data_IF_255512345705
#
_entry.id   IF_255512345705
#
_cell.length_a   1.000
_cell.length_b   1.000
_cell.length_c   1.000
_cell.angle_alpha   90.00
_cell.angle_beta   90.00
_cell.angle_gamma   90.00
#
_symmetry.space_group_name_H-M   'P 1'
#
loop_
_entity.id
_entity.type
_entity.pdbx_description
1 polymer ?
#
# COMPACT_ATOMS: atom_id res chain seq x y z
N UNK A 1 -47.23 44.48 -33.33
CA UNK A 1 -47.01 43.33 -32.54
C UNK A 1 -46.08 43.78 -31.81
N UNK A 2 -45.91 44.67 -30.95
CA UNK A 2 -44.75 44.91 -29.57
C UNK A 2 -44.46 43.74 -28.98
N UNK A 3 -43.31 43.45 -28.96
CA UNK A 3 -42.64 42.54 -28.26
C UNK A 3 -41.18 43.22 -27.09
N UNK A 4 -41.47 44.41 -27.03
CA UNK A 4 -40.77 45.47 -25.55
C UNK A 4 -41.16 45.02 -25.00
N UNK A 5 -41.18 44.31 -24.04
CA UNK A 5 -41.32 43.87 -22.66
C UNK A 5 -39.84 44.26 -22.25
N UNK A 6 -39.78 45.22 -21.44
CA UNK A 6 -38.48 45.52 -20.69
C UNK A 6 -38.17 44.02 -19.73
N UNK A 7 -36.89 43.72 -20.00
CA UNK A 7 -36.35 42.31 -18.65
C UNK A 7 -36.36 43.36 -17.38
N UNK A 8 -36.56 42.49 -16.78
CA UNK A 8 -36.12 42.74 -15.40
C UNK A 8 -34.95 41.71 -14.28
N UNK A 9 -34.52 42.35 -13.37
CA UNK A 9 -33.93 41.40 -12.29
C UNK A 9 -34.83 41.23 -11.08
N UNK A 10 -34.58 39.98 -10.56
CA UNK A 10 -35.32 39.86 -9.32
C UNK A 10 -34.24 38.87 -8.60
N UNK A 11 -34.86 38.77 -7.31
CA UNK A 11 -33.90 37.40 -6.31
C UNK A 11 -35.13 37.41 -5.72
N UNK A 12 -35.06 35.77 -5.57
CA UNK A 12 -35.98 34.71 -4.83
C UNK A 12 -35.28 34.13 -3.94
N UNK A 13 -36.38 33.62 -2.92
CA UNK A 13 -36.27 32.88 -2.02
C UNK A 13 -37.06 31.68 -1.86
N UNK A 14 -36.58 30.73 -2.66
CA UNK A 14 -37.28 29.26 -2.76
C UNK A 14 -36.65 28.40 -1.90
N UNK A 15 -38.01 27.47 -1.06
CA UNK A 15 -37.88 26.61 -0.08
C UNK A 15 -38.15 25.37 -0.90
N UNK A 16 -37.38 24.75 -1.14
CA UNK A 16 -37.11 23.42 -1.83
C UNK A 16 -36.14 22.35 -1.12
N UNK A 17 -37.09 21.61 -0.25
CA UNK A 17 -36.29 20.27 1.12
C UNK A 17 -35.29 19.28 0.09
N UNK A 18 -34.24 19.29 -0.08
CA UNK A 18 -33.64 18.05 -0.55
C UNK A 18 -32.79 17.37 0.26
N UNK A 19 -32.82 16.01 -0.06
CA UNK A 19 -31.89 14.74 0.56
C UNK A 19 -31.29 14.45 -0.18
N UNK A 20 -29.76 15.09 -0.20
CA UNK A 20 -28.37 14.71 -0.82
C UNK A 20 -27.72 13.20 0.03
N UNK A 21 -27.31 12.46 -1.01
CA UNK A 21 -26.30 11.48 -0.14
C UNK A 21 -25.69 10.87 -1.18
N UNK A 22 -24.08 11.20 -0.18
CA UNK A 22 -22.98 10.26 -1.13
C UNK A 22 -23.28 8.51 -1.30
N UNK A 23 -22.93 8.60 -2.41
CA UNK A 23 -23.07 6.86 -2.33
C UNK A 23 -21.97 6.29 -3.03
N UNK A 24 -21.17 5.62 -2.69
CA UNK A 24 -20.50 4.65 -4.06
C UNK A 24 -18.72 5.79 -3.89
N UNK A 25 -18.48 5.94 -2.54
CA UNK A 25 -17.39 7.31 -2.77
C UNK A 25 -15.60 6.30 -2.57
N UNK A 26 -14.98 6.36 -3.01
CA UNK A 26 -13.20 5.54 -3.67
C UNK A 26 -12.73 6.38 -3.57
N UNK A 27 -11.52 6.02 -2.91
CA UNK A 27 -10.02 6.97 -3.07
C UNK A 27 -9.32 6.00 -3.72
N UNK A 28 -8.31 6.90 -4.17
CA UNK A 28 -7.01 5.96 -5.34
C UNK A 28 -6.33 7.17 -6.03
N UNK A 29 -4.83 6.94 -5.95
CA UNK A 29 -3.95 8.05 -6.86
C UNK A 29 -3.85 8.05 -7.59
N UNK A 30 -3.91 9.35 -8.43
CA UNK A 30 -3.94 9.39 -9.82
C UNK A 30 -3.45 8.49 -10.76
N UNK A 31 -2.18 8.08 -10.66
CA UNK A 31 -1.38 7.19 -11.34
C UNK A 31 -1.63 5.75 -11.42
N UNK A 32 -2.83 5.31 -10.59
CA UNK A 32 -3.28 3.62 -10.31
C UNK A 32 -2.62 2.67 -9.88
N UNK A 33 -1.98 3.25 -9.01
CA UNK A 33 -1.18 2.53 -8.40
C UNK A 33 -1.64 1.87 -7.14
N UNK A 34 -2.60 2.59 -6.80
CA UNK A 34 -3.00 1.99 -5.39
C UNK A 34 -4.15 0.64 -5.52
N UNK A 35 -3.75 -0.65 -4.92
CA UNK A 35 -4.11 -1.75 -5.37
C UNK A 35 -5.38 -2.14 -4.20
N UNK A 36 -4.93 -1.18 -2.98
CA UNK A 36 -6.03 -1.68 -1.82
C UNK A 36 -6.17 0.60 -1.16
N UNK A 37 -7.33 -0.01 -0.35
CA UNK A 37 -7.30 0.91 0.49
C UNK A 37 -7.49 0.86 1.89
N UNK A 38 -6.75 0.97 3.41
CA UNK A 38 -6.68 0.39 4.48
C UNK A 38 -6.54 1.25 5.25
N UNK A 39 -8.49 0.97 6.24
CA UNK A 39 -8.40 2.50 7.47
C UNK A 39 -7.43 2.28 8.55
N UNK A 40 -7.61 3.16 9.32
CA UNK A 40 -6.80 3.61 10.12
C UNK A 40 -7.45 2.78 11.57
N UNK A 41 -7.20 2.30 12.18
CA UNK A 41 -7.17 1.66 13.67
C UNK A 41 -7.16 2.66 14.49
N UNK A 42 -8.20 3.20 15.28
CA UNK A 42 -8.78 4.65 16.15
C UNK A 42 -8.53 4.12 17.80
N UNK A 43 -7.30 4.41 17.93
CA UNK A 43 -6.38 4.04 19.17
C UNK A 43 -6.33 5.62 20.09
N UNK A 44 -7.05 6.49 19.70
CA UNK A 44 -7.55 7.53 20.81
C UNK A 44 -6.57 8.28 21.58
N UNK A 45 -5.45 7.86 20.49
CA UNK A 45 -3.89 8.59 20.71
C UNK A 45 -3.70 9.66 19.29
N UNK A 46 -2.95 10.30 19.51
CA UNK A 46 -2.09 11.01 18.45
C UNK A 46 -1.75 10.18 17.04
N UNK A 47 -2.55 10.62 15.67
CA UNK A 47 -1.93 10.01 14.30
C UNK A 47 -0.85 9.51 14.90
N UNK A 48 -0.26 7.88 14.64
CA UNK A 48 0.96 7.64 14.24
C UNK A 48 0.83 6.80 12.99
N UNK A 49 1.60 6.94 12.19
CA UNK A 49 1.90 6.30 10.88
C UNK A 49 2.82 5.53 10.92
N UNK A 50 2.16 4.29 11.83
CA UNK A 50 2.67 2.84 11.75
C UNK A 50 2.28 1.76 10.97
N UNK A 51 2.66 0.81 10.85
CA UNK A 51 2.06 -0.04 9.67
C UNK A 51 0.80 -0.90 10.28
N UNK A 52 1.04 -1.13 11.67
CA UNK A 52 0.38 -1.81 12.93
C UNK A 52 -0.71 -1.31 13.39
N UNK A 53 -1.09 0.12 12.46
CA UNK A 53 -1.90 1.01 13.04
C UNK A 53 -3.00 1.24 11.75
N UNK A 54 -3.35 0.26 11.15
CA UNK A 54 -3.90 0.32 9.95
C UNK A 54 -4.45 -1.24 10.00
N UNK A 55 -5.68 -1.22 9.79
CA UNK A 55 -6.36 -2.44 9.42
C UNK A 55 -6.14 -3.42 8.61
N UNK A 56 -5.51 -3.94 8.21
CA UNK A 56 -5.01 -4.77 7.09
C UNK A 56 -5.94 -5.71 6.52
N UNK A 57 -6.80 -6.15 7.29
CA UNK A 57 -8.08 -7.21 7.01
C UNK A 57 -9.05 -6.76 6.81
N UNK A 58 -9.69 -5.70 6.54
CA UNK A 58 -10.63 -4.69 5.89
C UNK A 58 -9.89 -4.00 4.45
N UNK A 59 -9.73 -4.56 3.52
CA UNK A 59 -8.96 -3.86 1.90
C UNK A 59 -10.63 -2.93 1.37
N UNK A 60 -9.83 -2.40 1.11
CA UNK A 60 -11.63 -0.94 0.53
C UNK A 60 -12.76 -0.89 1.57
N UNK A 61 -12.48 -0.35 2.52
CA UNK A 61 -14.02 -0.21 3.38
C UNK A 61 -14.84 0.79 2.53
N UNK A 62 -16.09 0.83 2.83
CA UNK A 62 -17.07 1.48 2.33
C UNK A 62 -17.31 2.27 3.09
N UNK A 63 -16.41 3.70 2.37
CA UNK A 63 -16.47 4.90 2.87
C UNK A 63 -17.95 5.68 3.11
N UNK A 64 -18.46 5.83 4.22
CA UNK A 64 -19.93 6.54 4.13
C UNK A 64 -19.42 7.77 4.27
N UNK A 65 -20.89 8.69 4.29
CA UNK A 65 -21.22 9.97 4.80
C UNK A 65 -22.27 10.26 5.74
N UNK A 66 -22.52 11.33 6.44
CA UNK A 66 -23.78 11.59 7.18
C UNK A 66 -24.85 12.11 5.95
N UNK A 67 -25.69 11.83 5.85
CA UNK A 67 -26.99 12.23 5.10
C UNK A 67 -26.95 13.44 5.73
N UNK A 68 -27.24 14.98 4.52
CA UNK A 68 -27.24 16.34 4.99
C UNK A 68 -28.47 16.54 4.47
N UNK A 69 -29.74 17.04 5.23
CA UNK A 69 -30.74 17.15 4.84
C UNK A 69 -30.82 18.75 4.93
N UNK A 70 -30.93 19.44 3.55
CA UNK A 70 -31.22 20.86 2.86
C UNK A 70 -32.58 21.04 3.68
N UNK A 71 -32.28 21.82 4.44
CA UNK A 71 -32.85 23.00 4.75
C UNK A 71 -32.56 24.54 3.90
N UNK A 72 -32.48 23.92 2.84
CA UNK A 72 -32.40 25.13 1.66
C UNK A 72 -32.62 26.17 1.46
N UNK A 73 -32.54 27.47 2.05
CA UNK A 73 -33.23 28.77 1.69
C UNK A 73 -32.13 28.96 0.63
N UNK A 74 -32.27 28.52 -0.28
CA UNK A 74 -31.65 28.97 -1.72
C UNK A 74 -32.40 30.44 -2.45
N UNK A 75 -30.83 31.55 -2.12
CA UNK A 75 -31.24 32.51 -3.04
C UNK A 75 -30.83 31.87 -4.54
N UNK A 76 -32.44 32.62 -5.14
CA UNK A 76 -31.96 32.48 -6.22
C UNK A 76 -32.38 33.68 -7.27
N UNK A 77 -31.59 34.04 -7.96
CA UNK A 77 -31.37 35.33 -8.90
C UNK A 77 -31.98 34.93 -10.27
N UNK A 78 -33.37 35.48 -10.34
CA UNK A 78 -33.84 35.63 -11.98
C UNK A 78 -33.87 36.30 -12.53
N UNK A 79 -33.70 36.45 -14.17
CA UNK A 79 -33.99 36.98 -14.98
C UNK A 79 -35.20 37.36 -15.75
N UNK A 80 -36.29 37.84 -16.25
CA UNK A 80 -37.94 37.49 -16.69
C UNK A 80 -37.06 38.31 -18.08
N UNK A 81 -37.55 38.10 -19.14
CA UNK A 81 -38.19 38.56 -20.46
C UNK A 81 -38.89 37.79 -21.09
N UNK A 82 -40.17 38.92 -21.26
CA UNK A 82 -41.40 38.99 -21.88
C UNK A 82 -42.21 37.98 -21.08
N UNK A 83 -42.83 36.68 -22.14
CA UNK A 83 -43.23 35.60 -21.16
C UNK A 83 -42.47 34.65 -20.55
N UNK A 84 -40.91 34.43 -20.15
CA UNK A 84 -39.56 33.74 -20.10
C UNK A 84 -39.20 34.27 -19.28
N UNK A 85 -38.97 33.20 -17.97
CA UNK A 85 -38.11 33.68 -16.85
C UNK A 85 -36.56 32.59 -16.60
N UNK A 86 -35.52 33.24 -16.43
CA UNK A 86 -34.86 32.12 -16.04
C UNK A 86 -34.43 32.50 -14.68
N UNK A 87 -34.13 31.66 -14.18
CA UNK A 87 -33.65 31.30 -12.27
C UNK A 87 -32.72 30.51 -12.30
N UNK A 88 -31.37 31.36 -12.05
CA UNK A 88 -30.30 30.43 -11.00
C UNK A 88 -30.33 30.35 -9.63
N UNK A 89 -30.07 29.47 -9.32
CA UNK A 89 -29.86 29.03 -8.09
C UNK A 89 -28.93 28.19 -7.54
N UNK A 90 -27.99 28.61 -6.50
CA UNK A 90 -26.70 27.53 -5.98
C UNK A 90 -26.63 27.19 -4.74
N UNK A 91 -26.58 25.69 -4.66
CA UNK A 91 -26.53 25.16 -3.44
C UNK A 91 -25.11 24.94 -2.79
N UNK A 92 -25.00 24.81 -1.81
CA UNK A 92 -23.73 24.55 -0.83
C UNK A 92 -24.30 23.59 0.21
N UNK A 93 -23.41 22.19 -0.46
CA UNK A 93 -23.78 20.80 0.89
C UNK A 93 -22.35 20.77 1.63
N UNK A 94 -22.74 20.10 2.51
CA UNK A 94 -21.07 19.42 3.39
C UNK A 94 -21.33 18.31 3.87
N UNK A 95 -20.99 17.30 3.47
CA UNK A 95 -21.83 15.78 4.21
C UNK A 95 -19.63 15.41 5.05
N UNK A 96 -20.19 15.10 6.08
CA UNK A 96 -18.93 14.43 6.93
C UNK A 96 -19.26 13.18 6.96
N UNK A 97 -17.71 12.83 7.14
CA UNK A 97 -17.67 11.26 7.11
C UNK A 97 -18.53 10.29 8.54
N UNK A 98 -18.81 9.47 7.96
CA UNK A 98 -18.88 8.41 9.17
C UNK A 98 -18.14 7.37 9.60
N UNK A 99 -17.69 7.87 10.67
CA UNK A 99 -16.64 6.62 11.84
C UNK A 99 -16.81 5.55 11.37
N UNK A 100 -15.66 4.65 10.91
CA UNK A 100 -15.28 3.11 10.65
C UNK A 100 -15.88 2.61 12.15
N UNK A 101 -17.23 1.41 11.95
CA UNK A 101 -17.52 1.36 13.54
C UNK A 101 -17.01 0.18 13.90
N UNK A 102 -16.69 -0.06 15.16
CA UNK A 102 -16.61 -1.02 15.88
C UNK A 102 -17.96 -1.06 16.74
N UNK A 103 -18.54 -2.09 16.68
CA UNK A 103 -19.96 -2.38 17.45
C UNK A 103 -20.62 -1.37 18.47
N UNK A 104 -21.56 -0.54 17.48
CA UNK A 104 -22.67 -0.29 18.21
C UNK A 104 -22.48 0.77 19.93
N UNK A 105 -22.60 2.32 18.76
CA UNK A 105 -23.26 3.08 19.63
C UNK A 105 -23.18 4.77 19.32
N UNK A 106 -23.59 5.80 18.60
CA UNK A 106 -23.87 6.98 18.13
C UNK A 106 -22.39 7.10 17.59
N UNK A 107 -23.29 7.40 15.52
CA UNK A 107 -22.49 8.37 14.82
C UNK A 107 -21.27 9.16 14.96
N UNK A 108 -20.32 8.61 16.02
CA UNK A 108 -19.22 9.89 16.36
C UNK A 108 -18.56 10.15 14.94
N UNK A 109 -18.74 11.47 14.61
CA UNK A 109 -17.86 12.00 13.56
C UNK A 109 -16.37 12.24 13.92
N UNK A 110 -15.78 11.06 12.95
CA UNK A 110 -14.57 10.98 13.18
C UNK A 110 -13.46 11.83 11.51
N UNK A 111 -12.12 11.87 11.97
CA UNK A 111 -11.30 11.98 11.24
C UNK A 111 -10.81 10.70 10.92
N UNK A 112 -11.23 10.17 9.41
CA UNK A 112 -10.91 8.75 9.16
C UNK A 112 -9.36 8.91 8.07
N UNK A 113 -8.75 8.50 8.66
CA UNK A 113 -7.06 8.37 7.62
C UNK A 113 -7.59 6.58 7.21
N UNK A 114 -6.74 6.91 6.06
CA UNK A 114 -6.76 6.09 5.18
C UNK A 114 -5.28 5.49 4.70
N UNK A 115 -4.63 4.38 4.23
CA UNK A 115 -3.54 3.94 3.42
C UNK A 115 -3.80 3.64 2.33
N UNK A 116 -3.19 4.29 1.54
CA UNK A 116 -3.46 3.62 0.09
C UNK A 116 -2.15 2.64 0.18
N UNK A 117 -2.21 1.64 -0.05
CA UNK A 117 -1.46 0.39 -0.18
C UNK A 117 -1.12 0.06 -2.13
N UNK A 118 0.12 -0.06 -2.22
CA UNK A 118 0.53 -0.44 -3.62
C UNK A 118 0.79 -1.95 -3.61
N UNK A 119 1.01 -2.46 -5.12
CA UNK A 119 1.49 -3.63 -5.01
C UNK A 119 1.98 -4.73 -4.22
N UNK A 120 3.42 -4.22 -3.20
CA UNK A 120 4.47 -5.08 -2.75
C UNK A 120 3.87 -5.11 -1.08
N UNK A 121 3.22 -4.11 -1.05
CA UNK A 121 2.37 -4.38 0.38
C UNK A 121 1.20 -4.78 0.83
N UNK A 122 0.43 -5.19 -0.50
CA UNK A 122 -0.89 -5.77 -0.95
C UNK A 122 -0.48 -7.25 -1.01
N UNK A 123 0.67 -7.21 -1.93
CA UNK A 123 1.00 -8.94 -2.22
C UNK A 123 1.23 -9.42 -0.87
N UNK A 124 2.30 -9.17 0.12
CA UNK A 124 2.68 -9.43 1.17
C UNK A 124 1.93 -9.86 1.82
N UNK A 125 0.68 -9.45 2.69
CA UNK A 125 -0.36 -9.14 3.32
C UNK A 125 -1.63 -10.26 2.75
N UNK A 126 -1.85 -10.21 1.58
CA UNK A 126 -2.33 -11.56 0.82
C UNK A 126 -1.88 -12.45 0.68
N UNK A 127 -0.63 -12.88 0.48
CA UNK A 127 0.21 -13.78 0.31
C UNK A 127 0.43 -14.21 -1.19
N UNK A 128 0.18 -13.44 -1.92
CA UNK A 128 0.30 -13.47 -3.54
C UNK A 128 1.79 -13.68 -3.93
N UNK A 129 2.67 -14.51 -3.65
CA UNK A 129 3.55 -14.90 -3.96
C UNK A 129 4.34 -15.12 -5.17
N UNK A 130 3.74 -15.47 -6.36
CA UNK A 130 3.96 -15.11 -7.63
C UNK A 130 4.14 -13.54 -7.96
N UNK A 131 3.20 -12.87 -7.65
CA UNK A 131 2.79 -11.08 -7.78
C UNK A 131 4.08 -10.45 -6.86
N UNK A 132 4.14 -10.83 -5.61
CA UNK A 132 5.11 -10.29 -4.65
C UNK A 132 6.54 -10.38 -5.81
N UNK A 133 6.68 -12.07 -6.00
CA UNK A 133 7.92 -12.17 -6.65
C UNK A 133 8.35 -11.22 -8.26
N UNK A 134 7.30 -11.15 -8.92
CA UNK A 134 7.29 -10.27 -10.09
C UNK A 134 7.24 -8.95 -9.96
N UNK A 135 6.82 -8.30 -8.38
CA UNK A 135 7.07 -6.85 -8.08
C UNK A 135 8.57 -6.45 -7.56
N UNK A 136 8.60 -7.94 -6.76
CA UNK A 136 10.06 -7.51 -6.54
C UNK A 136 11.17 -7.62 -7.64
N UNK A 137 11.07 -8.48 -8.19
CA UNK A 137 12.47 -8.04 -9.23
C UNK A 137 12.44 -6.87 -10.05
N UNK A 138 11.23 -6.22 -10.32
CA UNK A 138 10.80 -4.56 -10.64
C UNK A 138 12.06 -3.94 -10.16
N UNK A 139 11.84 -4.16 -8.23
CA UNK A 139 12.37 -3.16 -7.52
C UNK A 139 14.33 -3.45 -7.85
N UNK A 140 14.43 -2.37 -7.60
CA UNK A 140 15.85 -2.10 -7.15
C UNK A 140 16.62 -2.99 -6.53
N UNK A 141 18.15 -3.16 -6.76
CA UNK A 141 18.84 -4.03 -5.69
C UNK A 141 19.22 -2.94 -4.40
N UNK A 142 19.06 -1.05 -4.86
CA UNK A 142 19.31 -0.29 -3.79
C UNK A 142 17.89 -0.15 -3.07
N UNK A 143 17.19 -0.02 -3.65
CA UNK A 143 15.69 -0.37 -2.88
C UNK A 143 16.02 -1.34 -1.72
N UNK A 144 15.50 -2.86 -2.63
CA UNK A 144 15.60 -4.04 -1.45
C UNK A 144 16.77 -3.69 0.06
N UNK A 145 18.10 -2.89 -0.21
CA UNK A 145 19.10 -3.18 0.67
C UNK A 145 18.52 -1.37 1.79
N UNK A 146 17.60 -0.97 1.28
CA UNK A 146 17.07 0.10 2.32
C UNK A 146 16.19 -0.34 3.15
N UNK A 147 15.18 -1.28 2.27
CA UNK A 147 14.51 -2.09 2.87
C UNK A 147 14.95 -3.22 4.25
N UNK A 148 15.89 -3.76 3.87
CA UNK A 148 16.40 -5.20 4.55
C UNK A 148 16.72 -4.08 5.41
N UNK A 149 17.50 -2.84 5.38
CA UNK A 149 18.20 -2.03 6.67
C UNK A 149 16.90 -1.50 7.48
N UNK A 150 15.76 -1.57 7.22
CA UNK A 150 14.83 -1.10 8.02
C UNK A 150 14.24 -2.42 8.78
N UNK A 151 13.90 -3.01 8.26
CA UNK A 151 13.64 -3.99 8.71
C UNK A 151 14.88 -4.60 10.12
N UNK A 152 15.96 -4.80 9.86
CA UNK A 152 16.55 -5.19 10.39
C UNK A 152 16.51 -4.34 12.29
N UNK A 153 16.35 -2.64 11.59
CA UNK A 153 16.32 -1.60 12.50
C UNK A 153 14.56 -1.85 13.18
N UNK A 154 13.80 -2.13 12.84
CA UNK A 154 12.53 -2.07 13.13
C UNK A 154 12.18 -3.56 13.39
N UNK A 155 12.19 -4.45 13.42
CA UNK A 155 11.64 -5.53 13.10
C UNK A 155 13.18 -6.95 13.34
N UNK A 156 13.93 -6.66 13.88
CA UNK A 156 15.12 -8.15 14.18
C UNK A 156 14.86 -9.45 14.06
N UNK A 157 14.06 -9.57 14.87
CA UNK A 157 12.87 -10.74 14.28
C UNK A 157 12.63 -11.38 13.40
N UNK A 158 12.19 -10.29 12.59
CA UNK A 158 11.70 -10.88 11.07
C UNK A 158 13.09 -10.77 10.03
N UNK A 159 14.11 -9.92 10.44
CA UNK A 159 15.28 -10.26 10.05
C UNK A 159 16.04 -11.29 10.38
N UNK A 160 15.96 -11.98 11.35
CA UNK A 160 16.38 -13.54 11.35
C UNK A 160 15.30 -14.57 10.71
N UNK A 161 14.34 -14.58 10.18
CA UNK A 161 13.60 -15.15 9.30
C UNK A 161 13.46 -15.07 7.97
N UNK A 162 13.92 -14.05 7.52
CA UNK A 162 14.27 -13.82 5.96
C UNK A 162 15.38 -14.72 5.67
N UNK A 163 15.58 -15.19 4.42
CA UNK A 163 16.93 -15.50 3.58
C UNK A 163 17.51 -15.77 4.73
N UNK A 164 17.53 -16.73 5.66
CA UNK A 164 18.02 -17.73 6.75
C UNK A 164 18.80 -19.17 5.93
N UNK A 165 20.00 -18.95 5.35
CA UNK A 165 20.56 -20.12 5.10
C UNK A 165 20.66 -21.20 5.93
N UNK A 166 20.86 -22.37 5.35
CA UNK A 166 20.61 -23.62 5.63
C UNK A 166 22.01 -24.43 6.03
N UNK A 167 21.44 -25.53 6.82
CA UNK A 167 22.80 -26.73 6.82
C UNK A 167 22.94 -27.22 5.69
N UNK A 168 23.96 -27.76 5.51
CA UNK A 168 24.18 -29.40 4.50
C UNK A 168 23.52 -30.65 4.99
N UNK A 169 23.43 -31.34 3.81
CA UNK A 169 22.89 -32.87 4.29
C UNK A 169 23.38 -33.77 5.07
N UNK A 170 24.48 -33.28 5.80
CA UNK A 170 25.38 -34.10 6.84
C UNK A 170 25.76 -34.06 8.15
N UNK A 171 26.18 -34.81 9.03
CA UNK A 171 26.56 -34.74 10.55
C UNK A 171 27.70 -33.82 10.16
N UNK A 172 27.29 -32.57 11.33
CA UNK A 172 28.43 -31.08 11.51
C UNK A 172 28.79 -30.59 10.81
N UNK A 173 27.83 -30.80 9.70
CA UNK A 173 28.05 -29.49 8.74
C UNK A 173 27.75 -28.15 9.12
N UNK A 174 28.48 -27.27 8.21
CA UNK A 174 28.00 -25.56 8.23
C UNK A 174 27.06 -25.21 7.42
N UNK A 175 26.39 -24.45 8.00
CA UNK A 175 25.99 -23.40 7.20
C UNK A 175 26.22 -22.81 5.62
N UNK A 176 25.53 -22.34 4.66
CA UNK A 176 25.80 -21.48 3.52
C UNK A 176 26.33 -19.99 4.25
N UNK A 177 27.40 -19.86 3.54
CA UNK A 177 27.84 -18.04 3.55
C UNK A 177 27.22 -17.72 3.28
N UNK A 178 26.86 -16.52 3.05
CA UNK A 178 26.56 -15.24 1.78
C UNK A 178 28.10 -15.24 0.91
N UNK A 179 27.98 -14.67 0.01
CA UNK A 179 29.32 -14.68 -0.75
C UNK A 179 28.67 -13.58 -1.91
N UNK A 180 29.54 -13.22 -2.73
CA UNK A 180 29.52 -12.19 -4.14
C UNK A 180 28.66 -13.10 -5.16
N UNK A 181 29.56 -14.78 -5.22
CA UNK A 181 29.08 -15.60 -6.39
C UNK A 181 29.22 -16.84 -5.19
N UNK A 182 27.94 -17.51 -5.74
CA UNK A 182 27.76 -19.08 -5.48
C UNK A 182 28.73 -19.95 -5.65
N UNK A 183 29.65 -20.58 -5.09
CA UNK A 183 30.84 -21.99 -5.04
C UNK A 183 29.79 -22.44 -4.16
N UNK A 184 29.17 -23.15 -4.37
CA UNK A 184 28.53 -24.37 -3.34
C UNK A 184 28.52 -25.25 -4.43
N UNK A 185 28.70 -26.66 -4.14
CA UNK A 185 29.10 -27.86 -4.58
C UNK A 185 29.25 -29.29 -3.53
N UNK A 186 28.64 -30.24 -3.84
CA UNK A 186 28.46 -30.89 -2.53
C UNK A 186 29.79 -32.02 -2.48
N UNK A 187 30.92 -31.60 -3.44
CA UNK A 187 32.14 -32.60 -2.54
C UNK A 187 33.37 -30.95 -3.29
N UNK A 188 32.57 -30.06 -2.79
CA UNK A 188 33.61 -28.80 -2.98
C UNK A 188 33.83 -28.58 -1.04
N UNK A 189 35.13 -27.58 -0.63
CA UNK A 189 35.24 -27.22 0.51
C UNK A 189 34.68 -25.95 0.82
N UNK A 190 33.94 -25.58 -0.27
CA UNK A 190 33.44 -23.79 0.02
C UNK A 190 31.89 -24.35 0.22
N UNK A 191 31.17 -23.02 0.80
CA UNK A 191 30.00 -23.18 0.68
C UNK A 191 29.36 -21.87 0.45
N UNK A 192 30.03 -21.42 -0.49
CA UNK A 192 29.68 -20.08 -0.05
C UNK A 192 28.12 -19.84 -1.07
N UNK A 193 27.41 -18.74 -1.61
CA UNK A 193 26.16 -19.21 -1.67
C UNK A 193 25.62 -17.28 -1.81
N UNK A 194 25.18 -17.03 -3.40
CA UNK A 194 24.80 -15.88 -3.64
C UNK A 194 23.01 -15.65 -3.50
N UNK A 195 22.52 -16.72 -3.19
CA UNK A 195 21.14 -16.73 -2.92
C UNK A 195 20.27 -16.41 -1.97
N UNK A 196 19.41 -16.06 -1.53
CA UNK A 196 18.55 -15.88 -0.13
C UNK A 196 18.12 -16.95 0.31
N UNK A 197 18.48 -17.59 1.00
CA UNK A 197 18.27 -18.60 1.93
C UNK A 197 18.76 -20.20 1.74
N UNK A 198 19.88 -20.19 0.87
CA UNK A 198 20.83 -21.39 0.09
C UNK A 198 21.08 -21.95 1.10
N UNK A 199 20.67 -23.15 0.72
CA UNK A 199 21.64 -24.66 1.57
C UNK A 199 22.80 -24.90 1.27
N UNK A 200 23.92 -24.92 2.27
CA UNK A 200 25.38 -25.28 1.88
C UNK A 200 24.92 -26.82 1.47
N UNK A 201 25.88 -26.84 -0.07
CA UNK A 201 26.07 -28.18 -0.40
C UNK A 201 27.09 -28.84 -0.20
N UNK A 202 27.83 -28.84 0.79
CA UNK A 202 28.69 -29.59 1.87
C UNK A 202 28.02 -30.37 2.33
N UNK A 203 28.43 -32.30 1.93
CA UNK A 203 28.06 -33.21 2.47
C UNK A 203 28.39 -33.80 3.86
N UNK A 204 29.86 -33.22 3.80
CA UNK A 204 30.99 -33.89 5.14
C UNK A 204 31.02 -32.45 5.92
N UNK A 205 31.89 -32.72 7.20
CA UNK A 205 32.75 -31.54 7.67
C UNK A 205 33.43 -30.79 6.92
N UNK A 206 32.95 -30.18 6.46
CA UNK A 206 33.59 -28.68 5.25
C UNK A 206 34.40 -27.66 5.97
N UNK A 207 35.14 -27.09 6.01
CA UNK A 207 35.89 -25.84 6.11
C UNK A 207 35.48 -24.80 5.93
N UNK A 208 34.64 -24.93 4.75
CA UNK A 208 34.22 -23.35 4.69
C UNK A 208 32.76 -23.61 4.94
N UNK A 209 32.24 -22.67 4.96
CA UNK A 209 30.77 -22.10 5.15
C UNK A 209 30.55 -21.34 6.74
N UNK A 210 29.38 -20.79 7.23
CA UNK A 210 29.41 -19.90 8.41
C UNK A 210 28.85 -21.29 9.43
N UNK A 211 29.76 -20.95 10.68
CA UNK A 211 29.41 -21.65 12.00
C UNK A 211 27.09 -21.64 12.41
N UNK A 212 27.00 -20.49 12.19
CA UNK A 212 25.90 -20.10 12.58
C UNK A 212 24.86 -19.20 11.30
N UNK A 213 23.62 -19.59 11.37
CA UNK A 213 22.74 -19.06 10.31
C UNK A 213 23.11 -17.85 9.79
N UNK A 214 23.32 -17.38 8.66
CA UNK A 214 23.34 -15.59 8.27
C UNK A 214 21.98 -15.36 7.64
N UNK A 215 21.51 -14.36 7.80
CA UNK A 215 19.88 -14.19 7.53
C UNK A 215 20.19 -12.53 6.83
N UNK A 216 18.76 -11.98 6.36
CA UNK A 216 18.49 -10.67 5.36
C UNK A 216 19.63 -10.09 5.33
N UNK A 217 20.00 -9.34 6.82
CA UNK A 217 21.06 -8.21 6.37
C UNK A 217 22.30 -9.04 6.19
N UNK A 218 22.70 -10.17 6.22
CA UNK A 218 23.85 -10.60 5.71
C UNK A 218 23.77 -10.95 4.50
N UNK A 219 22.34 -11.33 3.51
CA UNK A 219 22.43 -11.29 2.56
C UNK A 219 22.77 -10.08 2.11
N UNK A 220 21.74 -9.18 2.32
CA UNK A 220 22.07 -7.71 1.64
C UNK A 220 23.54 -6.99 1.65
N UNK A 221 23.85 -7.38 3.05
CA UNK A 221 25.56 -6.15 3.12
C UNK A 221 26.55 -7.42 1.87
N UNK A 222 26.75 -8.47 1.97
CA UNK A 222 27.77 -9.08 1.32
C UNK A 222 26.89 -9.53 0.06
N UNK A 223 26.06 -9.99 -0.41
CA UNK A 223 25.37 -10.69 -1.63
C UNK A 223 25.50 -9.33 -2.11
N UNK A 224 24.72 -8.41 -1.91
CA UNK A 224 24.46 -7.15 -2.61
C UNK A 224 24.92 -6.08 -2.55
N UNK A 225 26.51 -6.36 -1.61
CA UNK A 225 27.27 -5.39 -1.55
C UNK A 225 27.14 -4.17 -0.60
N UNK A 226 25.47 -4.14 0.24
CA UNK A 226 25.39 -2.84 0.63
C UNK A 226 25.07 -1.94 -0.08
N UNK A 227 24.96 -1.35 -1.40
CA UNK A 227 24.58 -0.79 -2.26
C UNK A 227 23.34 -1.90 -3.59
N UNK A 228 22.91 -2.94 -3.10
CA UNK A 228 22.24 -3.03 -4.38
C UNK A 228 22.73 -3.59 -5.68
N UNK A 229 24.27 -3.50 -5.95
CA UNK A 229 24.51 -3.46 -7.32
C UNK A 229 25.20 -4.91 -8.01
N UNK A 230 24.71 -5.38 -6.72
CA UNK A 230 25.23 -7.46 -7.64
C UNK A 230 23.92 -7.67 -6.61
N UNK A 231 23.74 -8.60 -7.62
CA UNK A 231 23.08 -10.14 -7.25
C UNK A 231 21.72 -9.99 -6.76
N UNK A 232 21.26 -8.62 -7.83
CA UNK A 232 19.29 -8.96 -7.69
C UNK A 232 19.11 -7.94 -8.54
N UNK A 233 17.67 -8.57 -9.29
CA UNK A 233 17.04 -9.73 -8.44
C UNK A 233 17.59 -10.97 -8.95
N UNK A 234 18.51 -11.41 -9.57
CA UNK A 234 19.01 -12.96 -10.04
C UNK A 234 20.69 -12.68 -9.52
N UNK A 235 20.93 -13.91 -8.93
CA UNK A 235 22.17 -14.13 -8.31
C UNK A 235 23.39 -14.62 -9.68
N UNK A 236 24.41 -14.53 -9.02
CA UNK A 236 25.53 -14.88 -9.72
C UNK A 236 25.75 -16.45 -9.01
N UNK A 237 26.50 -17.34 -10.14
CA UNK A 237 27.18 -18.59 -9.95
C UNK A 237 28.54 -18.49 -10.86
N UNK A 238 29.95 -18.75 -10.27
CA UNK A 238 30.53 -19.86 -10.80
C UNK A 238 30.67 -20.92 -11.71
N UNK A 239 31.64 -21.18 -12.80
CA UNK A 239 31.50 -21.80 -13.72
C UNK A 239 31.64 -23.58 -13.02
N UNK A 240 30.86 -24.74 -13.29
CA UNK A 240 30.73 -25.36 -12.92
C UNK A 240 30.18 -26.06 -11.13
N UNK A 241 29.81 -24.95 -11.19
CA UNK A 241 29.21 -24.49 -9.04
C UNK A 241 27.39 -24.38 -9.40
N UNK A 242 26.71 -25.13 -7.96
CA UNK A 242 25.78 -25.53 -8.13
C UNK A 242 24.69 -24.62 -6.90
N UNK A 243 23.64 -24.01 -6.84
CA UNK A 243 22.97 -24.21 -8.19
C UNK A 243 23.34 -23.12 -9.50
N UNK A 244 23.12 -23.68 -11.03
CA UNK A 244 23.03 -22.52 -11.23
C UNK A 244 22.10 -21.42 -11.39
N UNK A 245 22.93 -19.95 -11.36
CA UNK A 245 22.14 -18.53 -11.68
C UNK A 245 20.57 -18.78 -12.31
N UNK A 246 19.37 -18.38 -11.97
CA UNK A 246 18.06 -18.83 -12.69
C UNK A 246 17.67 -17.21 -12.15
N UNK A 247 16.51 -17.17 -13.14
CA UNK A 247 15.92 -15.54 -13.49
C UNK A 247 15.31 -15.16 -12.48
N UNK A 248 15.35 -14.33 -11.13
CA UNK A 248 14.62 -13.68 -10.62
C UNK A 248 14.53 -14.89 -9.25
N UNK A 249 16.16 -15.68 -8.75
CA UNK A 249 15.75 -16.91 -7.92
C UNK A 249 16.36 -16.22 -6.42
N UNK A 250 16.43 -14.66 -6.41
CA UNK A 250 16.51 -14.24 -5.33
C UNK A 250 15.42 -13.14 -4.85
N UNK A 251 14.46 -12.15 -5.83
CA UNK A 251 13.35 -12.41 -5.74
C UNK A 251 12.58 -13.28 -5.46
N UNK A 252 12.70 -14.61 -6.06
CA UNK A 252 11.27 -15.76 -5.79
C UNK A 252 11.58 -16.17 -3.98
N UNK A 253 12.91 -16.44 -3.61
CA UNK A 253 13.39 -16.47 -2.31
C UNK A 253 13.04 -15.85 -1.36
N UNK A 254 13.11 -14.57 -1.78
CA UNK A 254 12.59 -13.45 -0.70
C UNK A 254 11.21 -13.09 -0.32
N UNK A 255 10.58 -13.48 -1.54
CA UNK A 255 8.81 -13.13 -1.76
C UNK A 255 8.46 -14.47 -1.18
N UNK A 256 8.94 -15.77 -1.15
CA UNK A 256 8.49 -17.09 -0.37
C UNK A 256 8.73 -16.75 1.04
N UNK A 257 9.97 -16.47 1.43
CA UNK A 257 9.97 -15.99 2.88
C UNK A 257 9.25 -15.27 3.49
N UNK A 258 8.91 -14.05 2.71
CA UNK A 258 8.28 -12.60 3.18
C UNK A 258 6.83 -13.31 3.34
N UNK A 259 5.96 -14.38 2.37
CA UNK A 259 4.86 -15.00 2.59
C UNK A 259 4.75 -16.15 3.77
N UNK A 260 5.69 -16.58 3.85
CA UNK A 260 5.28 -17.58 4.67
C UNK A 260 5.64 -16.95 6.48
N UNK A 261 5.79 -15.83 6.59
CA UNK A 261 5.64 -15.20 8.38
C UNK A 261 4.45 -15.06 8.20
N UNK A 262 4.21 -15.14 9.93
CA UNK A 262 2.84 -14.78 10.52
C UNK A 262 2.11 -13.49 9.72
N UNK A 263 0.47 -13.48 9.95
CA UNK A 263 -0.06 -12.56 9.77
C UNK A 263 0.48 -11.05 10.47
N UNK A 264 0.51 -11.03 11.36
CA UNK A 264 1.32 -9.80 12.13
C UNK A 264 2.45 -9.07 11.82
N UNK A 265 3.40 -10.29 11.30
CA UNK A 265 4.64 -10.05 10.69
C UNK A 265 4.19 -9.69 9.63
N UNK A 266 3.73 -10.27 8.37
CA UNK A 266 2.95 -9.49 7.10
C UNK A 266 2.70 -8.11 7.25
N UNK A 267 2.46 -7.68 8.03
CA UNK A 267 1.81 -6.45 8.38
C UNK A 267 3.06 -5.59 8.84
N UNK A 268 3.54 -5.84 9.23
CA UNK A 268 4.82 -5.08 9.23
C UNK A 268 5.95 -4.91 8.57
N UNK A 269 5.66 -5.80 7.57
CA UNK A 269 6.86 -6.09 6.39
C UNK A 269 5.88 -5.31 5.09
N UNK A 270 4.56 -5.59 5.27
CA UNK A 270 4.09 -4.41 4.42
C UNK A 270 4.06 -2.80 4.70
N UNK A 271 4.04 -2.42 5.60
CA UNK A 271 4.54 -1.16 5.54
C UNK A 271 5.56 -0.73 5.97
N UNK A 272 6.34 -1.48 5.85
CA UNK A 272 7.95 -1.07 5.41
C UNK A 272 8.38 -1.02 4.50
N UNK A 273 7.60 -2.20 3.30
CA UNK A 273 7.73 -1.84 1.70
C UNK A 273 7.30 -0.93 1.39
N UNK A 274 5.87 -0.09 1.98
CA UNK A 274 5.18 0.58 1.51
C UNK A 274 6.14 2.02 2.16
N UNK A 275 6.77 2.23 3.30
CA UNK A 275 7.86 3.14 3.58
C UNK A 275 8.80 3.65 2.64
N UNK A 276 9.29 2.58 2.59
CA UNK A 276 10.55 2.66 1.84
C UNK A 276 10.60 2.29 0.70
N UNK A 277 10.17 1.69 -0.25
CA UNK A 277 9.77 0.93 -1.77
C UNK A 277 8.89 1.97 -2.23
N UNK A 278 7.87 1.66 -2.15
CA UNK A 278 6.61 2.10 -2.54
C UNK A 278 6.20 3.99 -2.37
N UNK A 279 6.68 3.72 -1.36
CA UNK A 279 5.89 5.40 -1.11
C UNK A 279 4.38 5.21 -0.78
N UNK A 280 3.83 5.06 0.50
CA UNK A 280 2.86 4.82 1.04
C UNK A 280 2.30 6.22 1.41
N UNK A 281 0.78 6.53 0.67
CA UNK A 281 0.26 7.63 0.66
C UNK A 281 -0.73 7.78 1.82
N UNK A 282 -1.05 8.56 2.74
CA UNK A 282 -1.68 8.72 3.84
C UNK A 282 -2.75 9.46 3.33
N UNK A 283 -4.32 9.64 3.28
CA UNK A 283 -5.08 10.35 3.30
C UNK A 283 -6.12 10.20 4.27
N UNK A 284 -6.26 11.67 5.09
CA UNK A 284 -7.11 12.03 5.96
C UNK A 284 -8.77 12.31 5.22
N UNK A 285 -9.64 11.91 5.64
CA UNK A 285 -11.42 12.61 5.27
C UNK A 285 -12.06 12.81 6.15
N UNK A 286 -12.22 14.23 6.03
CA UNK A 286 -13.41 14.47 6.98
C UNK A 286 -14.53 14.72 6.31
N UNK A 287 -15.39 15.10 5.82
CA UNK A 287 -16.04 15.70 4.98
C UNK A 287 -15.53 16.00 3.34
N UNK A 288 -16.81 15.72 3.07
CA UNK A 288 -17.00 16.46 1.18
C UNK A 288 -17.74 17.18 1.43
N UNK A 289 -17.65 18.68 0.47
CA UNK A 289 -18.58 19.32 -0.02
C UNK A 289 -18.75 19.09 -1.70
N UNK A 290 -19.78 19.61 -2.07
CA UNK A 290 -20.81 19.46 -2.88
C UNK A 290 -21.14 21.13 -3.46
N UNK A 291 -21.13 21.69 -5.01
CA UNK A 291 -21.82 23.02 -5.14
C UNK A 291 -22.69 22.40 -6.27
N UNK A 292 -24.05 22.81 -5.99
CA UNK A 292 -24.91 22.71 -7.07
C UNK A 292 -25.32 23.87 -8.09
N UNK A 293 -25.24 23.71 -9.14
CA UNK A 293 -26.07 25.06 -9.88
C UNK A 293 -27.21 24.40 -10.51
N UNK A 294 -28.74 24.72 -9.97
CA UNK A 294 -29.86 24.99 -10.79
C UNK A 294 -30.08 25.63 -11.81
N UNK A 295 -30.63 25.73 -13.04
CA UNK A 295 -31.72 26.47 -14.17
C UNK A 295 -32.57 26.38 -14.53
N UNK A 296 -33.58 26.88 -14.05
CA UNK A 296 -34.69 26.81 -14.17
C UNK A 296 -35.63 27.66 -14.79
N UNK A 297 -36.34 27.22 -16.31
CA UNK A 297 -36.84 28.22 -17.31
C UNK A 297 -38.23 27.96 -17.10
N UNK A 298 -38.84 28.75 -17.27
CA UNK A 298 -40.08 29.03 -16.99
C UNK A 298 -40.84 29.68 -18.22
N UNK A 299 -42.12 29.20 -18.88
CA UNK A 299 -42.93 30.02 -20.10
C UNK A 299 -44.27 30.30 -19.27
N UNK A 300 -44.42 32.05 -19.53
CA UNK A 300 -45.71 31.74 -19.41
C UNK A 300 -46.43 32.06 -20.68
N UNK A 301 -47.79 30.63 -21.08
CA UNK A 301 -47.80 31.13 -22.24
C UNK A 301 -49.55 31.75 -22.07
#
# INVERSE_FOLDING_TARGET
>A
MDTGGAGYFYVGLDYSPAFSKIRDFSIRESNGETKAVYPYLKDGKSVKLESNKFDWNTPDPRIGFKDNMLVAMEGSVGYGIGGARVELEIGYERFKTKGIRDSGSKEDEADTVYLLAKELAYDVVTGQTDKLTAALAKTSGKDIVQFAKAVEISSPTIDGKVCVTKKGTGSNTKYGKYAEETDNKGDSNNNDVAVCGMKAGGTTSSSGGSATAQVLKDFVSVTLKGDGSKNWPTSTTKSDKEPAAVTNDNAEAVAKDLTKLATEEKTMVAGLLAKTIEGGEVVEIRAVSSTSVMVSLRFNY
#
